data_IF_540168865544
#
_entry.id   IF_540168865544
#
_cell.length_a   1.000
_cell.length_b   1.000
_cell.length_c   1.000
_cell.angle_alpha   90.00
_cell.angle_beta   90.00
_cell.angle_gamma   90.00
#
_symmetry.space_group_name_H-M   'P 1'
#
loop_
_entity.id
_entity.type
_entity.pdbx_description
1 polymer ?
#
# COMPACT_ATOMS: atom_id res chain seq x y z
N UNK A 1 -22.66 3.45 -0.31
CA UNK A 1 -21.19 3.96 -0.57
C UNK A 1 -20.65 4.25 0.45
N UNK A 2 -19.29 4.00 0.63
CA UNK A 2 -18.39 4.79 1.92
C UNK A 2 -18.34 6.44 1.44
N UNK A 3 -18.29 6.86 -0.17
CA UNK A 3 -18.21 7.87 -0.56
C UNK A 3 -19.53 8.88 -0.59
N UNK A 4 -20.70 7.84 -0.09
CA UNK A 4 -21.78 8.85 -0.01
C UNK A 4 -21.92 9.09 1.52
N UNK A 5 -21.77 8.08 1.99
CA UNK A 5 -21.76 8.19 3.50
C UNK A 5 -20.83 9.71 4.08
N UNK A 6 -19.93 9.56 3.59
CA UNK A 6 -18.69 10.56 3.85
C UNK A 6 -18.75 11.73 3.24
N UNK A 7 -19.45 12.04 1.92
CA UNK A 7 -19.27 12.95 1.54
C UNK A 7 -18.12 12.86 0.23
N UNK A 8 -17.21 12.14 0.82
CA UNK A 8 -15.74 12.37 0.14
C UNK A 8 -15.15 11.52 -0.19
N UNK A 9 -13.73 10.82 -1.07
CA UNK A 9 -13.21 10.10 -0.84
C UNK A 9 -12.20 9.93 -0.06
N UNK A 10 -12.38 8.21 0.17
CA UNK A 10 -11.38 7.91 1.18
C UNK A 10 -9.91 7.46 1.38
N UNK A 11 -9.08 7.59 1.75
CA UNK A 11 -8.06 7.07 1.34
C UNK A 11 -7.29 6.24 2.56
N UNK A 12 -6.91 5.39 2.45
CA UNK A 12 -6.72 4.33 3.29
C UNK A 12 -5.44 3.56 3.64
N UNK A 13 -4.33 4.46 3.49
CA UNK A 13 -3.04 3.94 3.99
C UNK A 13 -2.80 2.55 4.96
N UNK A 14 -2.52 1.63 4.70
CA UNK A 14 -2.12 -0.14 5.40
C UNK A 14 -1.11 -0.57 5.46
N UNK A 15 -0.74 -1.18 5.94
CA UNK A 15 0.09 -2.16 5.26
C UNK A 15 -0.08 -3.65 5.81
N UNK A 16 -0.45 -4.58 5.08
CA UNK A 16 -1.05 -5.67 4.66
C UNK A 16 -0.01 -6.52 4.38
N UNK A 17 0.81 -6.75 4.93
CA UNK A 17 1.74 -7.96 4.46
C UNK A 17 1.17 -9.86 4.50
N UNK A 18 0.44 -9.74 5.91
CA UNK A 18 -0.37 -11.64 6.15
C UNK A 18 -1.38 -11.90 5.21
N UNK A 19 -1.55 -12.81 4.23
CA UNK A 19 -2.06 -12.70 3.35
C UNK A 19 -3.23 -13.06 4.05
N UNK A 20 -4.14 -13.89 4.89
CA UNK A 20 -4.97 -14.26 5.60
C UNK A 20 -5.92 -12.98 6.30
N UNK A 21 -5.12 -11.78 6.50
CA UNK A 21 -5.94 -10.68 7.25
C UNK A 21 -6.10 -9.89 5.69
N UNK A 22 -5.61 -9.59 4.91
CA UNK A 22 -5.53 -9.02 3.51
C UNK A 22 -6.91 -9.66 2.93
N UNK A 23 -6.88 -10.94 3.15
CA UNK A 23 -8.21 -11.40 2.32
C UNK A 23 -9.28 -10.98 3.14
N UNK A 24 -9.33 -11.24 4.03
CA UNK A 24 -10.59 -10.43 5.15
C UNK A 24 -10.83 -9.37 5.21
N UNK A 25 -9.97 -8.51 4.93
CA UNK A 25 -9.91 -7.06 5.19
C UNK A 25 -10.69 -7.09 3.75
N UNK A 26 -10.04 -7.13 2.88
CA UNK A 26 -10.69 -6.93 1.26
C UNK A 26 -12.23 -7.64 1.33
N UNK A 27 -12.48 -8.71 1.79
CA UNK A 27 -13.70 -9.24 1.36
C UNK A 27 -14.54 -8.11 2.61
N UNK A 28 -14.66 -7.29 3.60
CA UNK A 28 -15.44 -6.88 4.22
C UNK A 28 -15.37 -5.01 3.75
N UNK A 29 -14.34 -4.73 3.17
CA UNK A 29 -14.04 -3.86 2.52
C UNK A 29 -15.00 -3.62 1.09
N UNK A 30 -14.95 -5.00 0.25
CA UNK A 30 -15.55 -5.01 -0.89
C UNK A 30 -17.55 -5.37 -0.56
N UNK A 31 -17.60 -5.86 0.51
CA UNK A 31 -19.46 -5.80 1.26
C UNK A 31 -19.58 -4.51 1.51
N UNK A 32 -18.90 -3.53 2.25
CA UNK A 32 -18.92 -2.80 2.22
C UNK A 32 -19.16 -1.55 0.91
N UNK A 33 -18.10 -1.23 0.40
CA UNK A 33 -18.15 -0.42 -1.15
C UNK A 33 -17.54 -1.75 -2.27
N UNK A 34 -18.57 -1.94 -2.83
CA UNK A 34 -18.29 -2.26 -4.08
C UNK A 34 -16.87 -1.92 -5.31
N UNK A 35 -17.13 -0.68 -5.03
CA UNK A 35 -15.92 0.22 -5.97
C UNK A 35 -14.85 0.85 -4.90
N UNK A 36 -14.48 -0.41 -4.05
CA UNK A 36 -13.12 0.05 -3.78
C UNK A 36 -11.70 -0.52 -4.88
N UNK A 37 -10.73 0.65 -4.30
CA UNK A 37 -9.46 0.67 -5.70
C UNK A 37 -8.44 0.12 -4.59
N UNK A 38 -7.66 -0.99 -4.57
CA UNK A 38 -6.50 -1.11 -3.60
C UNK A 38 -5.65 -1.48 -4.85
N UNK A 39 -4.79 -0.64 -4.06
CA UNK A 39 -3.04 -0.65 -4.98
C UNK A 39 -2.06 -0.80 -3.96
N UNK A 40 -0.68 -2.22 -4.15
CA UNK A 40 0.45 -2.44 -3.75
C UNK A 40 1.34 -1.34 -3.54
N UNK A 41 1.73 -0.45 -3.00
CA UNK A 41 3.12 0.66 -3.32
C UNK A 41 4.65 -0.34 -2.90
N UNK A 42 5.09 -0.90 -4.23
CA UNK A 42 6.14 -1.54 -4.15
C UNK A 42 7.28 -0.43 -3.97
N UNK A 43 8.46 -1.31 -3.63
CA UNK A 43 10.26 -0.56 -3.61
C UNK A 43 11.09 -1.50 -3.53
N UNK A 44 12.17 -1.33 -3.82
CA UNK A 44 13.21 -2.11 -3.53
C UNK A 44 13.92 -1.36 -2.23
N UNK A 45 14.62 -3.13 -1.48
CA UNK A 45 15.14 -3.10 0.24
C UNK A 45 16.04 -1.57 -0.10
N UNK A 46 16.56 -1.72 -0.94
CA UNK A 46 17.36 -0.52 -0.69
C UNK A 46 16.96 0.84 -0.44
N UNK A 47 15.97 0.80 -1.51
CA UNK A 47 15.13 2.49 -1.19
C UNK A 47 14.38 2.45 0.08
N UNK A 48 13.94 1.42 0.55
CA UNK A 48 13.52 1.56 1.95
C UNK A 48 14.07 1.72 3.55
N UNK A 49 15.46 1.66 2.86
CA UNK A 49 16.24 1.50 4.15
C UNK A 49 16.84 2.86 3.99
N UNK A 50 16.70 3.46 2.36
CA UNK A 50 17.39 4.85 2.69
C UNK A 50 16.27 5.85 3.35
N UNK A 51 15.02 5.21 2.98
CA UNK A 51 13.91 6.32 3.29
C UNK A 51 13.83 6.22 4.73
N UNK A 52 14.04 4.94 5.53
CA UNK A 52 14.38 5.23 7.05
C UNK A 52 15.29 5.68 7.47
N UNK A 53 16.21 5.64 6.85
CA UNK A 53 17.64 6.32 7.02
C UNK A 53 17.53 7.88 7.15
N UNK A 54 16.88 8.28 6.70
CA UNK A 54 16.35 9.96 6.17
C UNK A 54 15.52 10.51 7.33
N UNK A 55 14.74 9.13 7.99
CA UNK A 55 13.77 9.65 9.18
C UNK A 55 14.34 9.09 10.21
N UNK A 56 15.66 9.01 10.50
CA UNK A 56 15.86 7.65 11.37
C UNK A 56 15.49 8.21 13.10
N UNK A 57 15.69 9.45 12.84
CA UNK A 57 16.26 10.39 14.17
C UNK A 57 14.49 10.62 14.84
N UNK A 58 13.20 10.42 13.91
CA UNK A 58 12.03 10.39 14.18
C UNK A 58 11.47 8.90 15.29
N UNK A 59 12.82 7.81 15.43
CA UNK A 59 12.44 6.31 15.95
C UNK A 59 13.42 5.92 17.02
N UNK A 60 12.86 5.39 18.30
CA UNK A 60 14.15 4.85 19.15
C UNK A 60 15.02 3.61 17.98
N UNK A 61 16.39 3.29 18.73
CA UNK A 61 16.90 2.18 18.42
C UNK A 61 15.86 0.88 18.17
N UNK A 62 14.65 0.29 19.59
CA UNK A 62 14.08 -0.58 19.31
C UNK A 62 13.20 -0.73 17.72
N UNK A 63 12.59 0.80 17.70
CA UNK A 63 11.87 0.75 16.88
C UNK A 63 12.11 0.46 15.38
N UNK A 64 13.54 0.94 15.12
CA UNK A 64 14.31 1.14 13.94
C UNK A 64 14.49 -0.42 13.53
N UNK A 65 15.12 -1.29 14.86
CA UNK A 65 15.04 -2.81 14.55
C UNK A 65 13.87 -3.12 14.21
N UNK A 66 12.38 -3.00 14.69
CA UNK A 66 11.47 -3.51 14.72
C UNK A 66 11.31 -3.24 12.90
N UNK A 67 11.52 -2.36 12.43
CA UNK A 67 11.30 -1.95 10.95
C UNK A 67 11.80 -2.19 10.32
N UNK A 68 13.11 -2.67 10.29
CA UNK A 68 13.91 -3.12 9.62
C UNK A 68 13.32 -4.72 9.61
N UNK A 69 13.34 -5.51 10.71
CA UNK A 69 12.59 -6.95 10.45
C UNK A 69 11.09 -6.86 9.86
N UNK A 70 10.46 -5.71 9.85
CA UNK A 70 8.84 -5.53 8.83
C UNK A 70 9.52 -5.32 7.43
N UNK A 71 10.44 -4.69 6.61
CA UNK A 71 10.71 -4.69 5.89
C UNK A 71 11.19 -6.00 4.88
N UNK A 72 12.04 -6.83 5.91
CA UNK A 72 12.03 -8.30 5.23
C UNK A 72 10.70 -9.12 5.17
N UNK A 73 9.81 -9.08 6.14
CA UNK A 73 9.09 -9.76 5.97
C UNK A 73 7.76 -9.28 4.81
N UNK A 74 7.88 -7.76 4.95
CA UNK A 74 7.15 -7.33 3.38
C UNK A 74 7.10 -7.72 2.11
N UNK A 75 8.83 -7.50 1.97
CA UNK A 75 9.24 -7.81 0.40
C UNK A 75 8.89 -9.15 0.72
N UNK A 76 9.39 -10.00 1.56
CA UNK A 76 8.94 -11.46 0.93
C UNK A 76 7.10 -11.90 0.84
N UNK A 77 6.81 -11.00 1.40
CA UNK A 77 5.25 -11.05 1.05
C UNK A 77 4.92 -10.73 -0.20
N UNK A 78 5.00 -9.66 -0.63
CA UNK A 78 4.64 -8.97 -1.93
C UNK A 78 5.43 -9.68 -2.93
N UNK A 79 6.56 -10.26 -3.03
CA UNK A 79 7.18 -11.08 -3.97
C UNK A 79 6.34 -12.03 -5.12
N UNK A 80 5.00 -12.54 -3.77
CA UNK A 80 4.31 -13.59 -3.95
C UNK A 80 3.04 -13.26 -4.63
N UNK A 81 2.99 -13.83 -5.64
CA UNK A 81 1.61 -13.72 -5.78
C UNK A 81 0.17 -13.64 -5.81
N UNK A 82 -0.80 -12.61 -5.31
CA UNK A 82 -1.59 -12.38 -4.60
C UNK A 82 -2.16 -11.03 -4.01
N UNK A 83 -0.78 -10.45 -3.88
CA UNK A 83 -1.31 -9.19 -3.15
C UNK A 83 -1.72 -8.13 -4.33
N UNK A 84 -2.62 -7.37 -4.71
CA UNK A 84 -3.06 -6.36 -5.53
C UNK A 84 -2.33 -5.48 -6.54
N UNK A 85 -2.64 -5.01 -6.93
CA UNK A 85 -2.01 -4.44 -8.70
C UNK A 85 -0.52 -3.30 -7.87
N UNK A 86 0.37 -4.14 -7.98
CA UNK A 86 1.50 -3.18 -7.57
C UNK A 86 2.16 -2.40 -8.49
N UNK A 87 2.49 -1.64 -7.77
CA UNK A 87 2.97 0.52 -8.12
C UNK A 87 4.38 0.10 -7.49
N UNK A 88 5.44 -0.18 -8.40
CA UNK A 88 6.73 0.07 -7.79
C UNK A 88 6.98 1.46 -8.07
N UNK A 89 7.75 1.98 -7.10
CA UNK A 89 7.81 3.53 -6.56
C UNK A 89 9.16 3.90 -6.79
N UNK A 90 10.16 3.24 -6.52
CA UNK A 90 11.46 3.28 -6.77
C UNK A 90 11.81 4.43 -8.23
N UNK A 91 12.48 5.51 -8.10
CA UNK A 91 12.59 6.36 -8.87
C UNK A 91 11.80 6.91 -9.66
N UNK A 92 10.16 6.88 -8.85
CA UNK A 92 9.27 7.91 -9.27
C UNK A 92 9.51 8.78 -8.04
N UNK A 93 8.86 10.08 -8.84
CA UNK A 93 8.11 10.79 -7.63
C UNK A 93 6.65 10.75 -7.09
N UNK A 94 6.15 11.47 -6.26
CA UNK A 94 5.03 11.27 -5.68
C UNK A 94 4.08 11.29 -7.18
N UNK A 95 4.19 12.41 -7.96
CA UNK A 95 3.08 13.01 -8.51
C UNK A 95 3.08 12.00 -9.91
N UNK A 96 3.92 11.22 -10.15
CA UNK A 96 3.98 10.08 -11.43
C UNK A 96 3.10 9.28 -10.54
N UNK A 97 2.91 8.32 -9.31
CA UNK A 97 2.70 7.67 -8.55
C UNK A 97 0.90 8.19 -8.41
N UNK A 98 0.84 9.38 -8.46
CA UNK A 98 -0.77 9.91 -8.42
C UNK A 98 -1.18 9.60 -9.91
N UNK A 99 -0.69 10.17 -10.72
CA UNK A 99 -0.65 9.87 -12.22
C UNK A 99 -1.32 8.31 -12.99
N UNK A 100 -0.24 7.28 -11.77
CA UNK A 100 -0.80 6.22 -12.62
C UNK A 100 -1.77 5.59 -11.67
N UNK A 101 -2.01 5.86 -10.68
CA UNK A 101 -3.07 5.39 -9.58
C UNK A 101 -4.56 5.84 -10.06
N UNK A 102 -4.40 7.14 -11.06
CA UNK A 102 -5.99 7.70 -11.21
C UNK A 102 -6.14 7.15 -12.73
N UNK A 103 -4.73 6.84 -13.46
CA UNK A 103 -4.96 5.91 -14.61
C UNK A 103 -5.42 4.85 -14.50
N UNK A 104 -5.09 4.82 -13.06
CA UNK A 104 -5.90 3.00 -13.19
C UNK A 104 -7.54 2.87 -12.67
N UNK A 105 -7.50 3.29 -12.11
CA UNK A 105 -8.80 4.16 -11.50
C UNK A 105 -10.01 4.45 -12.73
N UNK A 106 -9.52 5.08 -13.97
CA UNK A 106 -9.90 6.00 -15.14
C UNK A 106 -10.05 4.55 -15.94
N UNK A 107 -9.51 3.70 -15.94
CA UNK A 107 -9.14 2.83 -17.07
C UNK A 107 -9.89 1.41 -16.40
N UNK A 108 -10.47 1.18 -15.08
CA UNK A 108 -11.44 0.15 -14.69
C UNK A 108 -12.80 0.56 -15.11
N UNK A 109 -13.58 0.15 -15.80
CA UNK A 109 -14.31 0.35 -16.23
C UNK A 109 -15.48 0.02 -15.02
N UNK A 110 -16.08 0.80 -14.45
CA UNK A 110 -17.25 0.78 -13.32
C UNK A 110 -17.99 -0.93 -13.83
N UNK A 111 -17.77 -1.50 -12.68
CA UNK A 111 -18.35 -3.07 -12.73
C UNK A 111 -19.86 -2.26 -12.49
#
# INVERSE_FOLDING_TARGET
MLKQIYGRTLVIPMTLWHRPYFDEIMAGLRQIDPTIYHFCLTARKETLLNRLTQRQHEHTEQALAWINERIDRCLIAFDTPGFSIQIPTDDKQPAEIVAEILTRINSSPGI
#
